data_IF_006371206008
#
_entry.id   IF_006371206008
#
_cell.length_a   1.000
_cell.length_b   1.000
_cell.length_c   1.000
_cell.angle_alpha   90.00
_cell.angle_beta   90.00
_cell.angle_gamma   90.00
#
_symmetry.space_group_name_H-M   'P 1'
#
loop_
_entity.id
_entity.type
_entity.pdbx_description
1 polymer ?
#
# COMPACT_ATOMS: atom_id res chain seq x y z
N UNK A 1 34.17 9.06 -30.96
CA UNK A 1 34.99 7.63 -30.74
C UNK A 1 36.52 8.24 -29.83
N UNK A 2 36.19 6.87 -28.35
CA UNK A 2 36.84 7.46 -27.53
C UNK A 2 38.36 6.32 -27.45
N UNK A 3 38.81 5.31 -28.47
CA UNK A 3 39.44 4.75 -28.52
C UNK A 3 39.90 4.68 -30.14
N UNK A 4 41.37 4.44 -30.61
CA UNK A 4 41.26 4.06 -32.04
C UNK A 4 42.60 3.11 -31.85
N UNK A 5 42.25 1.48 -32.42
CA UNK A 5 42.67 0.35 -32.37
C UNK A 5 43.48 0.60 -33.67
N UNK A 6 45.25 0.46 -33.84
CA UNK A 6 46.10 0.77 -34.51
C UNK A 6 47.04 -0.53 -34.85
N UNK A 7 46.31 -1.58 -35.41
CA UNK A 7 47.22 -2.81 -36.30
C UNK A 7 48.21 -2.92 -36.93
N UNK A 8 48.91 -1.62 -36.96
CA UNK A 8 49.87 -1.33 -38.25
C UNK A 8 51.02 -0.94 -37.64
N UNK A 9 51.92 -1.02 -39.12
CA UNK A 9 53.10 0.26 -38.52
C UNK A 9 54.06 0.37 -39.79
N UNK A 10 54.63 1.13 -39.52
CA UNK A 10 56.30 1.71 -40.32
C UNK A 10 57.48 1.97 -39.40
N UNK A 11 58.44 1.51 -40.46
CA UNK A 11 59.67 2.05 -39.88
C UNK A 11 60.27 3.44 -40.01
N UNK A 12 59.37 4.49 -40.57
CA UNK A 12 60.26 5.48 -40.65
C UNK A 12 59.04 6.48 -40.13
N UNK A 13 59.73 7.17 -39.38
CA UNK A 13 58.89 8.73 -38.91
C UNK A 13 58.46 9.22 -40.24
N UNK A 14 56.85 10.26 -39.41
CA UNK A 14 56.34 11.01 -40.70
C UNK A 14 55.72 11.83 -40.06
N UNK A 15 56.21 13.19 -40.27
CA UNK A 15 55.85 14.64 -39.37
C UNK A 15 54.22 14.31 -39.84
N UNK A 16 53.64 14.20 -40.98
CA UNK A 16 52.10 14.59 -41.38
C UNK A 16 51.50 13.40 -40.37
N UNK A 17 52.20 11.89 -40.00
CA UNK A 17 51.21 10.81 -39.25
C UNK A 17 51.65 11.08 -37.96
N UNK A 18 52.78 11.68 -37.18
CA UNK A 18 53.02 12.32 -36.06
C UNK A 18 52.29 13.57 -35.58
N UNK A 19 52.18 14.36 -36.50
CA UNK A 19 50.87 15.47 -35.86
C UNK A 19 49.72 15.22 -36.20
N UNK A 20 49.41 14.28 -36.68
CA UNK A 20 47.48 13.58 -36.85
C UNK A 20 47.35 12.92 -35.82
N UNK A 21 48.13 12.06 -35.07
CA UNK A 21 48.33 10.97 -33.82
C UNK A 21 47.81 11.84 -32.70
N UNK A 22 49.07 13.43 -32.85
CA UNK A 22 48.90 14.42 -31.63
C UNK A 22 47.72 15.10 -31.34
N UNK A 23 47.35 15.83 -32.33
CA UNK A 23 45.99 15.94 -32.62
C UNK A 23 44.66 14.99 -31.79
N UNK A 24 44.73 14.01 -32.32
CA UNK A 24 44.03 13.19 -31.94
C UNK A 24 44.22 12.83 -30.51
N UNK A 25 45.07 12.44 -29.77
CA UNK A 25 45.51 12.38 -28.14
C UNK A 25 44.69 13.77 -27.61
N UNK A 26 44.98 14.87 -28.15
CA UNK A 26 44.88 16.10 -27.98
C UNK A 26 43.55 16.49 -27.47
N UNK A 27 42.54 15.64 -28.61
CA UNK A 27 41.18 15.85 -28.52
C UNK A 27 40.70 14.64 -27.34
N UNK A 28 41.67 14.21 -26.72
CA UNK A 28 41.38 12.98 -25.28
C UNK A 28 40.86 11.45 -25.90
N UNK A 29 41.35 11.27 -27.40
CA UNK A 29 41.42 10.16 -28.06
C UNK A 29 42.60 9.26 -27.33
N UNK A 30 41.87 7.76 -27.02
CA UNK A 30 43.25 7.17 -26.68
C UNK A 30 43.85 6.19 -27.84
N UNK A 31 44.58 6.34 -27.88
CA UNK A 31 45.44 5.95 -29.27
C UNK A 31 46.37 4.58 -28.79
N UNK A 32 46.23 3.53 -29.53
CA UNK A 32 46.75 2.26 -29.40
C UNK A 32 47.25 1.63 -30.45
N UNK A 33 48.47 0.68 -30.79
CA UNK A 33 49.36 0.65 -31.90
C UNK A 33 50.24 -0.87 -31.41
N UNK A 34 50.12 -1.56 -32.68
CA UNK A 34 51.19 -2.69 -32.64
C UNK A 34 52.54 -2.25 -32.40
N UNK A 35 53.71 -2.57 -31.76
CA UNK A 35 55.41 -2.48 -31.66
C UNK A 35 55.50 -2.79 -32.67
N UNK A 36 55.48 -3.78 -33.59
CA UNK A 36 56.17 -4.63 -34.66
C UNK A 36 56.10 -5.93 -34.64
N UNK A 37 56.96 -6.24 -35.63
CA UNK A 37 57.18 -7.88 -35.90
C UNK A 37 58.55 -8.10 -36.43
N UNK A 38 59.30 -7.53 -36.13
CA UNK A 38 60.52 -7.54 -36.78
C UNK A 38 61.57 -8.19 -35.70
N UNK A 39 61.28 -8.63 -34.78
CA UNK A 39 62.03 -9.81 -33.68
C UNK A 39 62.66 -8.77 -32.43
N UNK A 40 62.96 -9.81 -31.00
CA UNK A 40 63.37 -8.76 -30.43
C UNK A 40 64.39 -8.03 -30.61
N UNK A 41 64.79 -6.85 -29.83
CA UNK A 41 65.81 -5.84 -29.63
C UNK A 41 65.64 -5.12 -30.82
N UNK A 42 64.74 -5.27 -32.13
CA UNK A 42 64.95 -4.40 -33.31
C UNK A 42 63.62 -3.09 -32.32
N UNK A 43 63.74 -1.75 -32.98
CA UNK A 43 62.91 -0.72 -32.66
C UNK A 43 61.57 -1.13 -32.39
N UNK A 44 60.95 -0.10 -32.05
CA UNK A 44 58.85 -0.14 -32.37
C UNK A 44 59.02 0.74 -33.05
N UNK A 45 58.17 0.33 -33.91
CA UNK A 45 57.25 0.73 -35.33
C UNK A 45 56.31 2.41 -35.27
N UNK A 46 56.65 2.98 -36.21
CA UNK A 46 55.43 3.98 -36.11
C UNK A 46 54.09 3.58 -36.44
N UNK A 47 52.97 4.11 -35.88
CA UNK A 47 52.83 5.08 -34.97
C UNK A 47 53.75 4.76 -33.44
N UNK A 48 53.38 3.41 -32.77
CA UNK A 48 53.52 3.06 -31.66
C UNK A 48 54.72 3.88 -30.91
N UNK A 49 55.73 4.24 -31.43
CA UNK A 49 56.90 4.80 -31.15
C UNK A 49 57.16 6.57 -30.59
N UNK A 50 55.59 7.06 -31.04
CA UNK A 50 55.25 8.42 -30.88
C UNK A 50 54.54 7.86 -29.02
N UNK A 51 55.39 9.22 -28.15
CA UNK A 51 54.61 8.86 -26.50
C UNK A 51 53.17 9.51 -26.51
N UNK A 52 52.49 10.07 -27.62
CA UNK A 52 50.77 10.00 -27.25
C UNK A 52 50.48 8.60 -27.62
N UNK A 53 51.15 7.42 -28.45
CA UNK A 53 50.22 6.35 -28.28
C UNK A 53 50.89 5.48 -27.27
N UNK A 54 49.90 4.24 -27.27
CA UNK A 54 49.90 3.29 -26.52
C UNK A 54 50.82 1.87 -27.13
N UNK A 55 52.29 1.68 -27.14
CA UNK A 55 52.77 0.82 -27.89
C UNK A 55 52.31 -0.59 -27.27
N UNK A 56 51.91 -1.73 -28.00
CA UNK A 56 51.43 -3.06 -27.18
C UNK A 56 52.58 -4.16 -28.34
N UNK A 57 53.37 -4.35 -26.98
CA UNK A 57 54.26 -6.32 -27.56
C UNK A 57 53.01 -7.32 -27.51
N UNK A 58 53.75 -8.00 -28.02
CA UNK A 58 53.33 -9.59 -28.27
C UNK A 58 53.26 -10.67 -26.92
N UNK A 59 52.65 -11.07 -26.35
CA UNK A 59 52.44 -12.40 -25.59
C UNK A 59 52.33 -13.60 -26.37
N UNK A 60 53.08 -14.92 -26.09
CA UNK A 60 52.40 -16.06 -25.98
C UNK A 60 51.35 -16.55 -25.13
N UNK A 61 50.71 -18.02 -24.94
CA UNK A 61 50.18 -18.68 -24.09
C UNK A 61 50.60 -19.13 -22.96
N UNK A 62 52.06 -19.13 -22.80
CA UNK A 62 52.96 -18.73 -22.00
C UNK A 62 53.61 -18.27 -21.06
N UNK A 63 52.87 -16.30 -21.55
CA UNK A 63 52.88 -14.98 -21.20
C UNK A 63 54.37 -15.00 -21.20
N UNK A 64 55.28 -15.48 -22.12
CA UNK A 64 56.32 -15.19 -22.52
C UNK A 64 56.23 -14.12 -23.99
N UNK A 65 57.21 -13.53 -24.06
CA UNK A 65 57.26 -12.68 -24.91
C UNK A 65 57.43 -13.44 -26.44
N UNK A 66 56.34 -12.95 -27.70
CA UNK A 66 56.55 -13.62 -28.80
C UNK A 66 57.99 -13.31 -29.14
N UNK A 67 58.48 -14.34 -30.14
CA UNK A 67 59.65 -14.21 -30.85
C UNK A 67 59.79 -13.30 -32.17
N UNK A 68 59.01 -12.82 -32.71
CA UNK A 68 58.80 -11.88 -33.27
C UNK A 68 58.28 -10.43 -32.84
N UNK A 69 57.88 -10.14 -31.31
CA UNK A 69 57.90 -9.22 -31.22
C UNK A 69 58.69 -8.28 -30.97
N UNK A 70 58.66 -6.79 -31.53
CA UNK A 70 59.56 -5.90 -31.49
C UNK A 70 59.68 -5.41 -29.48
N UNK A 71 60.79 -4.95 -29.20
CA UNK A 71 60.96 -4.33 -28.19
C UNK A 71 61.64 -3.24 -28.11
N UNK A 72 61.82 -2.01 -27.23
CA UNK A 72 62.15 -0.87 -26.67
C UNK A 72 61.78 0.04 -25.54
N UNK A 73 62.04 0.91 -25.57
CA UNK A 73 61.77 1.76 -24.53
C UNK A 73 60.10 2.45 -24.46
N UNK A 74 59.91 2.46 -25.77
CA UNK A 74 58.70 3.00 -25.96
C UNK A 74 56.95 1.71 -26.03
N UNK A 75 57.75 0.52 -25.65
CA UNK A 75 56.72 -0.28 -25.34
C UNK A 75 55.93 -0.60 -23.88
N UNK A 76 54.74 0.31 -24.10
CA UNK A 76 54.00 0.74 -22.55
C UNK A 76 53.01 -0.72 -22.10
N UNK A 77 52.82 -1.70 -22.52
CA UNK A 77 51.96 -2.71 -21.99
C UNK A 77 52.42 -4.22 -23.25
N UNK A 78 52.35 -4.67 -22.78
CA UNK A 78 52.03 -6.33 -23.80
C UNK A 78 50.41 -7.13 -23.41
N UNK A 79 49.90 -7.71 -24.75
CA UNK A 79 49.09 -8.59 -24.55
C UNK A 79 49.18 -9.89 -25.53
N UNK A 80 48.39 -10.80 -25.18
CA UNK A 80 47.79 -12.10 -26.22
C UNK A 80 48.40 -11.71 -27.57
N UNK A 81 49.78 -12.24 -28.28
CA UNK A 81 49.66 -11.90 -29.53
C UNK A 81 49.53 -13.08 -30.58
N UNK A 82 50.12 -14.25 -29.98
CA UNK A 82 50.33 -15.61 -30.51
C UNK A 82 48.93 -16.48 -30.64
N UNK A 83 48.50 -17.13 -31.41
CA UNK A 83 47.67 -18.00 -31.85
C UNK A 83 46.23 -17.23 -31.67
N UNK A 84 46.14 -16.22 -31.63
CA UNK A 84 44.65 -15.67 -31.67
C UNK A 84 43.71 -15.87 -33.00
N UNK A 85 42.68 -16.74 -32.29
CA UNK A 85 41.22 -16.37 -33.34
C UNK A 85 40.42 -15.57 -33.44
N UNK A 86 40.15 -15.22 -34.48
CA UNK A 86 39.11 -14.58 -34.25
C UNK A 86 38.03 -14.27 -35.79
N UNK A 87 37.42 -13.23 -35.67
CA UNK A 87 36.15 -13.40 -36.78
C UNK A 87 37.15 -13.10 -37.84
N UNK A 88 37.14 -13.43 -39.03
CA UNK A 88 37.44 -13.19 -40.38
C UNK A 88 36.22 -13.18 -41.77
N UNK A 89 36.67 -13.03 -42.90
CA UNK A 89 35.93 -12.16 -44.09
C UNK A 89 34.93 -13.69 -44.15
N UNK A 90 33.35 -13.23 -44.96
CA UNK A 90 32.84 -14.47 -45.00
C UNK A 90 31.94 -14.88 -43.84
N UNK A 91 32.10 -15.04 -42.59
CA UNK A 91 31.58 -15.39 -41.24
C UNK A 91 32.44 -16.40 -41.10
N UNK A 92 33.63 -16.77 -41.49
CA UNK A 92 34.68 -17.57 -41.23
C UNK A 92 35.21 -16.96 -39.34
N UNK A 93 36.06 -17.74 -39.15
CA UNK A 93 37.12 -17.70 -38.44
C UNK A 93 38.49 -17.83 -38.78
N UNK A 94 39.84 -17.12 -38.10
CA UNK A 94 40.98 -17.53 -38.67
C UNK A 94 41.93 -17.71 -37.50
N UNK A 95 43.18 -17.97 -37.19
CA UNK A 95 44.08 -17.57 -36.17
C UNK A 95 45.14 -17.21 -36.96
N UNK A 96 45.98 -16.12 -36.16
CA UNK A 96 46.84 -15.32 -36.42
C UNK A 96 47.88 -15.17 -35.46
N UNK A 97 48.89 -14.74 -35.77
CA UNK A 97 50.05 -14.14 -34.62
C UNK A 97 50.50 -12.73 -35.08
N UNK A 98 50.80 -11.93 -34.21
CA UNK A 98 51.40 -11.00 -34.80
C UNK A 98 50.93 -9.68 -33.71
N UNK A 99 51.92 -8.46 -33.39
CA UNK A 99 51.30 -7.83 -32.25
C UNK A 99 50.30 -6.60 -33.00
N UNK A 100 50.09 -6.79 -33.87
CA UNK A 100 48.58 -6.63 -34.65
C UNK A 100 47.30 -7.38 -33.83
N UNK A 101 47.13 -8.41 -33.52
CA UNK A 101 46.63 -9.69 -32.39
C UNK A 101 46.52 -9.28 -31.14
N UNK A 102 47.96 -8.06 -30.76
CA UNK A 102 47.70 -8.28 -29.25
C UNK A 102 47.36 -6.77 -29.64
N UNK A 103 47.26 -5.73 -30.22
CA UNK A 103 46.72 -4.07 -29.95
C UNK A 103 45.18 -4.34 -29.68
N UNK A 104 44.53 -5.12 -30.39
CA UNK A 104 42.73 -5.38 -30.41
C UNK A 104 42.69 -5.51 -28.64
N UNK A 105 43.28 -6.66 -27.69
CA UNK A 105 43.11 -7.09 -27.02
C UNK A 105 43.11 -5.78 -25.82
N UNK A 106 44.20 -4.89 -26.02
CA UNK A 106 44.93 -3.75 -25.17
C UNK A 106 43.17 -2.06 -25.44
N UNK A 107 43.49 -2.75 -26.61
CA UNK A 107 42.20 -1.41 -26.71
C UNK A 107 40.65 -2.05 -26.08
N UNK A 108 40.29 -3.10 -25.93
CA UNK A 108 39.19 -3.48 -25.68
C UNK A 108 39.16 -3.35 -24.32
N UNK A 109 40.31 -3.13 -23.44
CA UNK A 109 40.37 -3.16 -22.04
C UNK A 109 40.58 -2.06 -21.24
N UNK A 110 40.98 -1.04 -22.36
CA UNK A 110 40.85 0.39 -22.19
C UNK A 110 39.42 0.99 -22.71
N UNK A 111 38.46 0.12 -23.87
CA UNK A 111 37.23 0.32 -23.38
C UNK A 111 36.41 -0.25 -22.56
N UNK A 112 36.59 -1.06 -21.35
CA UNK A 112 35.99 -1.27 -20.40
C UNK A 112 36.43 -0.67 -19.33
N UNK A 113 37.02 0.00 -19.22
CA UNK A 113 37.79 1.01 -18.41
C UNK A 113 37.16 2.47 -18.67
N UNK A 114 37.24 2.80 -19.90
CA UNK A 114 35.60 3.75 -20.20
C UNK A 114 34.27 3.90 -20.34
N UNK A 115 34.33 2.59 -20.18
CA UNK A 115 32.81 2.91 -20.21
C UNK A 115 32.66 2.31 -18.40
N UNK A 116 33.46 1.90 -17.08
CA UNK A 116 33.35 2.16 -16.15
C UNK A 116 33.70 3.29 -15.92
N UNK A 117 34.49 4.45 -16.30
CA UNK A 117 34.33 5.74 -15.88
C UNK A 117 35.02 6.69 -17.12
N UNK A 118 33.45 7.16 -17.94
CA UNK A 118 33.42 7.70 -18.85
C UNK A 118 33.74 9.26 -18.78
N UNK A 119 34.05 9.45 -17.78
CA UNK A 119 34.74 10.71 -17.76
C UNK A 119 35.95 11.26 -17.76
N UNK A 120 36.71 9.78 -17.61
CA UNK A 120 38.16 9.81 -17.75
C UNK A 120 39.16 10.17 -18.90
N UNK A 121 39.72 10.91 -18.72
CA UNK A 121 40.81 11.19 -19.63
C UNK A 121 41.92 9.88 -20.88
N UNK A 122 42.21 10.15 -21.55
CA UNK A 122 43.18 9.07 -22.28
C UNK A 122 44.57 8.94 -21.40
N UNK A 123 44.81 9.90 -20.82
CA UNK A 123 45.88 10.52 -19.68
C UNK A 123 45.42 8.99 -18.33
N UNK A 124 44.65 9.45 -18.29
CA UNK A 124 43.89 8.89 -16.90
C UNK A 124 43.63 7.57 -17.34
N UNK A 125 43.29 6.83 -18.27
CA UNK A 125 43.04 5.54 -18.72
C UNK A 125 44.32 5.14 -18.58
N UNK A 126 44.99 5.27 -18.94
CA UNK A 126 46.94 4.57 -19.28
C UNK A 126 47.06 4.80 -17.80
N UNK A 127 47.25 5.69 -16.74
CA UNK A 127 47.35 5.05 -15.58
C UNK A 127 46.65 4.56 -14.80
N UNK A 128 44.96 4.07 -15.23
CA UNK A 128 44.54 3.76 -14.42
C UNK A 128 44.78 1.98 -14.84
N UNK A 129 44.86 2.25 -16.17
CA UNK A 129 45.13 0.60 -16.84
C UNK A 129 46.80 -0.11 -16.05
N UNK A 130 47.24 0.79 -15.73
CA UNK A 130 48.64 -0.05 -14.63
C UNK A 130 48.06 -0.54 -13.72
N UNK A 131 47.50 0.04 -12.86
CA UNK A 131 46.51 -1.04 -12.00
C UNK A 131 46.06 -2.34 -12.33
N UNK A 132 45.98 -2.17 -13.59
CA UNK A 132 45.32 -3.57 -14.55
C UNK A 132 45.82 -4.41 -15.11
N UNK A 133 47.28 -4.54 -14.33
CA UNK A 133 48.48 -5.44 -15.36
C UNK A 133 48.62 -7.02 -14.36
N UNK A 134 49.59 -7.30 -15.18
CA UNK A 134 50.10 -8.84 -14.20
C UNK A 134 51.78 -8.43 -14.72
N UNK A 135 52.61 -7.68 -13.99
CA UNK A 135 53.89 -7.55 -14.25
C UNK A 135 54.77 -8.90 -14.89
N UNK A 136 55.41 -8.64 -15.74
CA UNK A 136 56.33 -9.63 -16.26
C UNK A 136 57.17 -9.59 -16.40
N UNK A 137 58.46 -10.13 -16.76
CA UNK A 137 59.74 -9.89 -16.90
C UNK A 137 60.47 -9.68 -15.96
N UNK A 138 61.29 -8.48 -16.03
CA UNK A 138 62.03 -7.52 -14.90
C UNK A 138 60.94 -7.00 -14.18
N UNK A 139 61.00 -6.86 -12.71
CA UNK A 139 60.04 -6.30 -12.29
C UNK A 139 60.07 -4.47 -12.57
N UNK A 140 58.80 -4.34 -12.45
CA UNK A 140 58.77 -2.91 -12.94
C UNK A 140 58.61 -2.87 -14.29
N UNK A 141 58.53 -1.27 -14.76
CA UNK A 141 58.31 -0.86 -16.71
C UNK A 141 60.05 -1.71 -17.46
N UNK A 142 60.08 -2.57 -18.14
CA UNK A 142 61.06 -3.06 -18.98
C UNK A 142 60.25 -3.02 -20.66
N UNK A 143 61.30 -3.23 -21.30
CA UNK A 143 61.50 -3.24 -22.57
C UNK A 143 60.43 -3.70 -23.28
N UNK A 144 60.39 -5.13 -22.85
CA UNK A 144 59.95 -6.20 -23.27
C UNK A 144 58.44 -6.25 -23.23
N UNK A 145 57.81 -6.10 -21.72
CA UNK A 145 56.52 -6.03 -21.69
C UNK A 145 56.04 -4.76 -21.12
N UNK A 146 56.51 -3.34 -21.06
CA UNK A 146 56.23 -2.13 -20.81
C UNK A 146 55.73 -2.48 -19.35
N UNK A 147 55.01 -1.69 -18.79
CA UNK A 147 54.34 -1.94 -17.47
C UNK A 147 53.87 -3.47 -16.93
N UNK A 148 53.64 -4.54 -18.47
CA UNK A 148 53.21 -5.36 -18.14
C UNK A 148 52.18 -6.02 -19.08
N UNK A 149 51.64 -7.08 -18.44
CA UNK A 149 50.19 -7.90 -19.09
C UNK A 149 48.97 -7.17 -19.10
N UNK A 150 48.49 -6.42 -19.93
CA UNK A 150 47.08 -5.84 -19.28
C UNK A 150 46.21 -7.11 -19.07
N UNK A 151 45.31 -6.81 -18.06
CA UNK A 151 44.24 -7.37 -17.69
C UNK A 151 43.10 -6.08 -17.83
N UNK A 152 42.25 -6.83 -16.72
CA UNK A 152 40.59 -6.45 -16.18
C UNK A 152 40.67 -7.22 -14.91
N UNK A 153 41.29 -6.17 -13.30
CA UNK A 153 40.98 -6.86 -12.12
C UNK A 153 39.37 -6.10 -11.85
N UNK A 154 38.38 -7.13 -11.68
CA UNK A 154 37.06 -7.33 -11.00
C UNK A 154 37.25 -6.36 -9.73
N UNK A 155 36.58 -5.21 -9.67
CA UNK A 155 36.45 -4.56 -8.32
C UNK A 155 35.28 -4.57 -7.53
N UNK A 156 35.47 -4.41 -6.23
CA UNK A 156 34.21 -4.87 -5.55
C UNK A 156 33.25 -4.54 -5.53
N UNK A 157 32.92 -3.38 -6.06
CA UNK A 157 31.20 -2.72 -6.83
C UNK A 157 31.31 -3.33 -7.95
N UNK A 158 32.09 -4.02 -8.72
CA UNK A 158 31.36 -5.00 -9.59
C UNK A 158 30.67 -6.13 -8.86
N UNK A 159 31.27 -6.69 -8.06
CA UNK A 159 31.05 -7.83 -7.74
C UNK A 159 29.26 -7.66 -6.50
N UNK A 160 29.13 -6.49 -6.02
CA UNK A 160 28.33 -6.27 -5.57
C UNK A 160 27.06 -5.86 -6.54
N UNK A 161 27.46 -5.16 -7.33
CA UNK A 161 26.26 -4.73 -8.78
C UNK A 161 25.66 -6.34 -8.91
N UNK A 162 26.63 -7.22 -9.54
CA UNK A 162 26.40 -8.64 -9.98
C UNK A 162 25.20 -9.28 -8.94
N UNK A 163 25.56 -9.53 -8.06
CA UNK A 163 24.81 -9.97 -6.72
C UNK A 163 23.37 -8.99 -6.69
N UNK A 164 23.45 -7.66 -6.62
CA UNK A 164 22.61 -6.76 -6.89
C UNK A 164 20.91 -7.64 -8.18
N UNK A 165 21.74 -7.16 -9.88
CA UNK A 165 21.52 -7.42 -10.32
C UNK A 165 20.83 -8.92 -10.46
N UNK A 166 21.79 -9.75 -9.82
CA UNK A 166 20.74 -11.95 -9.92
C UNK A 166 19.32 -11.73 -9.00
N UNK A 167 19.76 -10.47 -7.76
CA UNK A 167 18.65 -10.79 -7.05
C UNK A 167 17.61 -9.95 -7.51
N UNK A 168 17.77 -9.26 -8.48
CA UNK A 168 16.58 -8.63 -9.21
C UNK A 168 15.95 -9.66 -9.75
N UNK A 169 16.73 -10.76 -11.11
CA UNK A 169 16.51 -11.40 -11.31
C UNK A 169 15.12 -12.30 -10.84
N UNK A 170 16.43 -12.78 -9.89
CA UNK A 170 15.03 -13.48 -9.03
C UNK A 170 13.36 -13.31 -8.55
N UNK A 171 13.96 -11.73 -7.97
CA UNK A 171 12.55 -11.66 -7.83
C UNK A 171 11.32 -11.22 -8.87
N UNK A 172 12.38 -11.03 -10.13
CA UNK A 172 11.34 -11.07 -11.64
C UNK A 172 11.05 -12.07 -11.64
N UNK A 173 11.81 -13.31 -11.27
CA UNK A 173 11.14 -14.82 -11.74
C UNK A 173 10.23 -15.24 -10.16
N UNK A 174 10.34 -15.06 -9.23
CA UNK A 174 9.24 -15.91 -8.23
C UNK A 174 8.11 -14.82 -7.70
N UNK A 175 8.59 -13.59 -8.02
CA UNK A 175 7.40 -12.71 -7.43
C UNK A 175 7.69 -12.86 -6.24
N UNK A 176 8.08 -13.07 -5.21
CA UNK A 176 8.24 -13.62 -3.91
C UNK A 176 8.60 -12.15 -2.77
N UNK A 177 8.01 -12.16 -1.68
CA UNK A 177 8.30 -10.51 -1.45
C UNK A 177 9.53 -11.01 -0.66
N UNK A 178 9.90 -12.31 -0.53
CA UNK A 178 11.55 -12.03 0.55
C UNK A 178 12.56 -11.69 -0.82
N UNK A 179 12.33 -12.33 -1.76
CA UNK A 179 13.30 -12.10 -3.07
C UNK A 179 13.36 -10.35 -3.10
N UNK A 180 12.17 -9.79 -3.09
CA UNK A 180 12.06 -8.31 -3.49
C UNK A 180 13.13 -7.56 -2.54
N UNK A 181 12.20 -8.26 -1.27
CA UNK A 181 13.07 -7.33 -0.35
C UNK A 181 14.66 -7.59 0.09
N UNK A 182 15.17 -9.14 -0.39
CA UNK A 182 16.57 -9.30 -0.92
C UNK A 182 17.09 -8.26 -1.86
N UNK A 183 16.73 -8.56 -2.78
CA UNK A 183 16.89 -7.50 -3.96
C UNK A 183 17.16 -6.20 -3.51
N UNK A 184 16.22 -5.79 -2.97
CA UNK A 184 15.87 -4.08 -2.28
C UNK A 184 17.17 -3.81 -1.41
N UNK A 185 17.79 -4.28 -0.19
CA UNK A 185 18.82 -4.32 0.53
C UNK A 185 19.93 -4.04 -0.27
N UNK A 186 20.20 -5.05 -1.52
CA UNK A 186 21.65 -5.56 -2.17
C UNK A 186 21.60 -4.14 -3.13
N UNK A 187 20.76 -3.50 -3.36
CA UNK A 187 20.87 -2.29 -4.62
C UNK A 187 21.02 -0.80 -3.48
N UNK A 188 20.70 -1.24 -2.52
CA UNK A 188 20.59 -0.09 -1.14
C UNK A 188 22.06 0.21 -1.13
N UNK A 189 22.76 -0.88 -0.94
CA UNK A 189 24.30 -0.79 -0.82
C UNK A 189 25.06 -0.42 -2.01
N UNK A 190 25.08 -0.21 -3.08
CA UNK A 190 25.27 0.24 -4.40
C UNK A 190 25.28 1.63 -4.12
N UNK A 191 26.56 2.38 -5.25
CA UNK A 191 26.50 3.60 -5.20
C UNK A 191 25.17 4.50 -6.12
N UNK A 192 25.20 5.51 -6.22
CA UNK A 192 24.52 6.29 -6.96
C UNK A 192 24.90 6.10 -8.36
N UNK A 193 23.75 5.83 -9.56
CA UNK A 193 24.16 5.31 -10.86
C UNK A 193 23.33 5.32 -11.13
N UNK A 194 22.73 5.65 -12.78
CA UNK A 194 21.89 4.72 -13.68
C UNK A 194 21.60 3.64 -13.71
N UNK A 195 22.61 2.67 -13.42
CA UNK A 195 22.44 1.53 -13.69
C UNK A 195 21.79 0.74 -12.11
N UNK A 196 21.96 1.76 -10.73
CA UNK A 196 21.05 1.39 -9.38
C UNK A 196 19.51 1.59 -9.66
N UNK A 197 19.37 2.93 -10.46
CA UNK A 197 18.22 3.47 -10.88
C UNK A 197 17.57 2.73 -11.49
N UNK A 198 18.18 1.98 -12.55
CA UNK A 198 17.40 0.85 -13.43
C UNK A 198 16.93 -0.35 -12.70
N UNK A 199 17.76 -0.75 -11.81
CA UNK A 199 17.33 -2.06 -10.92
C UNK A 199 16.00 -1.54 -9.86
N UNK A 200 16.11 -0.27 -9.52
CA UNK A 200 14.99 0.14 -8.50
C UNK A 200 13.81 0.33 -9.70
N UNK A 201 13.92 0.76 -10.85
CA UNK A 201 12.26 0.70 -11.55
C UNK A 201 12.24 -0.99 -11.74
N UNK A 202 12.79 -1.52 -12.02
CA UNK A 202 12.84 -3.25 -12.45
C UNK A 202 11.91 -3.78 -11.25
N UNK A 203 12.37 -3.31 -10.30
CA UNK A 203 12.34 -4.16 -8.75
C UNK A 203 10.88 -3.58 -8.28
N UNK A 204 10.42 -2.22 -8.92
CA UNK A 204 9.28 -1.58 -8.42
C UNK A 204 8.10 -2.23 -9.52
N UNK A 205 8.23 -2.07 -10.55
CA UNK A 205 7.73 -3.23 -11.65
C UNK A 205 6.58 -4.50 -11.00
N UNK A 206 7.57 -5.26 -10.24
CA UNK A 206 7.74 -6.56 -9.46
C UNK A 206 6.57 -6.33 -8.80
N UNK A 207 6.82 -5.28 -7.74
CA UNK A 207 6.16 -4.63 -6.39
C UNK A 207 4.71 -4.46 -6.89
N UNK A 208 4.66 -3.92 -7.85
CA UNK A 208 3.49 -3.12 -8.43
C UNK A 208 2.09 -4.45 -8.55
N UNK A 209 3.01 -5.47 -9.66
CA UNK A 209 2.15 -6.95 -10.11
C UNK A 209 2.06 -7.35 -8.71
N UNK A 210 2.84 -7.63 -7.93
CA UNK A 210 2.47 -8.50 -6.39
C UNK A 210 1.17 -7.58 -5.68
N UNK A 211 1.21 -6.05 -5.54
CA UNK A 211 0.24 -5.74 -4.80
C UNK A 211 -0.92 -5.68 -5.57
N UNK A 212 -1.06 -5.49 -7.12
CA UNK A 212 -2.17 -6.13 -8.12
C UNK A 212 -2.98 -7.22 -7.91
N UNK A 213 -2.01 -8.60 -7.65
CA UNK A 213 -2.58 -9.88 -7.10
C UNK A 213 -2.85 -9.88 -5.87
N UNK A 214 -2.53 -9.51 -4.97
CA UNK A 214 -2.91 -9.17 -3.29
C UNK A 214 -4.25 -8.51 -3.40
N UNK A 215 -4.20 -7.62 -4.17
CA UNK A 215 -5.71 -6.88 -4.00
C UNK A 215 -6.72 -7.51 -4.80
N UNK A 216 -6.87 -8.33 -5.94
CA UNK A 216 -7.06 -9.23 -6.18
C UNK A 216 -8.07 -10.45 -5.58
N UNK A 217 -7.00 -10.77 -5.02
CA UNK A 217 -7.41 -12.06 -4.00
C UNK A 217 -8.18 -11.50 -2.90
N UNK A 218 -7.73 -10.91 -2.80
CA UNK A 218 -8.81 -9.87 -1.37
C UNK A 218 -9.88 -9.59 -1.73
N UNK A 219 -10.27 -9.05 -2.69
CA UNK A 219 -11.50 -8.33 -3.25
C UNK A 219 -12.34 -10.14 -3.70
N UNK A 220 -11.58 -10.75 -4.13
CA UNK A 220 -12.98 -12.30 -4.33
C UNK A 220 -13.09 -12.95 -3.03
N UNK A 221 -12.28 -12.36 -2.17
CA UNK A 221 -12.47 -13.34 -0.49
C UNK A 221 -13.53 -12.10 -0.06
N UNK A 222 -13.53 -10.78 -0.23
CA UNK A 222 -14.61 -9.88 -0.26
C UNK A 222 -15.94 -10.02 -0.35
N UNK A 223 -16.15 -10.44 -1.93
CA UNK A 223 -17.39 -11.52 -3.14
C UNK A 223 -17.66 -12.65 -2.32
N UNK A 224 -16.95 -13.03 -2.12
CA UNK A 224 -17.16 -14.50 -1.32
C UNK A 224 -18.09 -14.89 -0.08
N UNK A 225 -17.43 -14.00 0.90
CA UNK A 225 -17.52 -13.91 1.93
C UNK A 225 -19.03 -12.76 2.25
N UNK A 226 -18.61 -11.66 1.71
CA UNK A 226 -19.14 -10.61 2.40
C UNK A 226 -19.41 -9.71 3.29
N UNK A 227 -18.40 -9.99 3.88
CA UNK A 227 -18.43 -9.76 5.30
C UNK A 227 -17.17 -8.06 5.37
N UNK A 228 -17.76 -7.36 6.64
CA UNK A 228 -16.64 -6.20 6.90
C UNK A 228 -15.44 -6.04 6.86
N UNK A 229 -15.22 -7.47 7.82
CA UNK A 229 -13.80 -7.70 7.45
C UNK A 229 -12.84 -7.62 6.34
N UNK A 230 -13.45 -8.58 5.39
CA UNK A 230 -13.32 -8.89 3.91
C UNK A 230 -13.24 -7.78 3.12
N UNK A 231 -13.87 -6.66 3.36
CA UNK A 231 -14.08 -5.72 2.91
C UNK A 231 -13.16 -4.63 3.46
N UNK A 232 -12.40 -4.47 4.27
CA UNK A 232 -11.77 -3.25 5.07
C UNK A 232 -10.20 -4.37 4.45
N UNK A 233 -9.97 -5.24 4.99
CA UNK A 233 -9.16 -6.30 4.08
C UNK A 233 -8.64 -5.68 2.76
N UNK A 234 -9.91 -6.22 2.04
CA UNK A 234 -9.13 -5.61 0.48
C UNK A 234 -9.40 -3.49 0.14
N UNK A 235 -10.38 -2.98 0.88
CA UNK A 235 -10.16 -1.63 0.50
C UNK A 235 -8.78 -1.11 1.01
N UNK A 236 -8.04 -1.48 1.68
CA UNK A 236 -6.44 -1.65 2.34
C UNK A 236 -5.38 -1.90 1.49
N UNK A 237 -5.51 -3.31 0.84
CA UNK A 237 -5.12 -3.33 -0.23
C UNK A 237 -5.07 -2.83 -1.62
N UNK A 238 -6.46 -2.36 -2.12
CA UNK A 238 -6.27 -1.40 -3.37
C UNK A 238 -6.35 -0.07 -2.69
N UNK A 239 -5.86 0.49 -1.49
CA UNK A 239 -5.52 1.82 -1.35
C UNK A 239 -3.79 1.87 -1.56
N UNK A 240 -3.13 0.81 -1.69
CA UNK A 240 -1.59 0.39 -2.33
C UNK A 240 -1.39 0.52 -3.58
N UNK A 241 -2.61 0.57 -4.35
CA UNK A 241 -2.31 0.26 -5.81
C UNK A 241 -2.12 1.95 -6.31
N UNK A 242 -1.19 2.05 -7.26
CA UNK A 242 -1.48 3.39 -8.09
C UNK A 242 -2.56 3.44 -8.70
N UNK A 243 -3.03 4.75 -8.83
CA UNK A 243 -3.87 4.84 -9.72
C UNK A 243 -4.19 4.66 -10.98
N UNK A 244 -4.68 3.90 -11.79
CA UNK A 244 -5.01 3.36 -12.54
C UNK A 244 -6.27 2.24 -12.89
N UNK A 245 -6.71 1.23 -14.16
CA UNK A 245 -7.93 0.75 -14.50
C UNK A 245 -7.88 -0.29 -13.69
N UNK A 246 -6.69 -1.13 -13.05
CA UNK A 246 -6.90 -1.88 -11.57
C UNK A 246 -7.56 -1.43 -10.69
N UNK A 247 -6.79 -0.39 -10.07
CA UNK A 247 -7.41 -0.04 -9.03
C UNK A 247 -8.69 0.52 -8.90
N UNK A 248 -9.31 1.20 -10.30
CA UNK A 248 -10.78 1.25 -10.37
C UNK A 248 -11.82 0.18 -10.76
N UNK A 249 -10.95 -1.22 -11.37
CA UNK A 249 -12.24 -1.68 -11.41
C UNK A 249 -11.87 -3.05 -10.21
N UNK A 250 -11.11 -2.56 -8.95
CA UNK A 250 -11.22 -3.49 -7.91
C UNK A 250 -12.54 -2.67 -6.74
N UNK A 251 -12.22 -1.50 -6.96
CA UNK A 251 -13.08 -0.42 -6.22
C UNK A 251 -14.24 -0.71 -6.55
N UNK A 252 -14.85 -0.60 -7.79
CA UNK A 252 -16.13 -0.94 -8.61
C UNK A 252 -16.67 -2.43 -7.65
N UNK A 253 -16.16 -3.36 -7.97
CA UNK A 253 -16.05 -4.94 -7.29
C UNK A 253 -16.33 -4.62 -5.94
N UNK A 254 -15.58 -3.84 -4.76
CA UNK A 254 -15.91 -3.92 -3.95
C UNK A 254 -17.02 -2.99 -3.44
N UNK A 255 -17.19 -1.86 -4.45
CA UNK A 255 -18.41 -1.30 -4.12
C UNK A 255 -19.70 -1.96 -3.92
N UNK A 256 -20.04 -2.65 -4.64
CA UNK A 256 -21.25 -3.58 -5.31
C UNK A 256 -21.00 -4.32 -3.84
N UNK A 257 -20.24 -5.18 -3.29
CA UNK A 257 -19.67 -5.79 -2.03
C UNK A 257 -20.85 -5.12 -1.05
N UNK A 258 -19.72 -4.24 -0.42
CA UNK A 258 -20.43 -2.85 -0.06
C UNK A 258 -21.97 -2.73 0.28
N UNK A 259 -22.51 -2.41 -1.22
CA UNK A 259 -23.98 -2.34 -1.28
C UNK A 259 -24.52 -3.67 -0.75
N UNK A 260 -24.37 -4.77 -1.29
CA UNK A 260 -24.77 -5.81 -0.78
C UNK A 260 -24.95 -5.85 0.80
N UNK A 261 -24.25 -5.84 1.54
CA UNK A 261 -23.96 -5.96 3.02
C UNK A 261 -24.70 -4.92 3.22
N UNK A 262 -24.83 -3.74 2.99
CA UNK A 262 -25.91 -2.58 3.65
C UNK A 262 -27.16 -3.14 3.24
N UNK A 263 -27.39 -3.28 1.97
CA UNK A 263 -28.93 -3.85 1.97
C UNK A 263 -29.17 -4.63 2.62
N UNK A 264 -28.43 -6.20 2.84
CA UNK A 264 -28.38 -7.30 4.08
C UNK A 264 -29.22 -6.86 4.92
N UNK A 265 -28.03 -5.36 5.59
CA UNK A 265 -28.46 -5.33 6.96
C UNK A 265 -29.90 -4.04 7.44
N UNK A 266 -29.66 -3.57 6.10
CA UNK A 266 -31.55 -2.79 6.16
C UNK A 266 -32.71 -3.98 6.39
N UNK A 267 -32.85 -5.12 5.17
CA UNK A 267 -33.39 -5.49 5.30
C UNK A 267 -33.60 -6.47 6.82
N UNK A 268 -32.44 -6.98 7.39
CA UNK A 268 -32.63 -7.48 9.00
C UNK A 268 -33.33 -6.57 9.97
N UNK A 269 -32.95 -4.87 9.70
CA UNK A 269 -33.05 -4.23 10.37
C UNK A 269 -34.81 -3.79 10.58
N UNK A 270 -34.95 -4.23 8.91
CA UNK A 270 -36.61 -3.57 9.02
C UNK A 270 -37.95 -4.83 9.63
N UNK A 271 -37.06 -6.06 8.67
CA UNK A 271 -38.01 -6.98 9.78
C UNK A 271 -37.98 -7.22 10.86
N UNK A 272 -36.65 -7.05 11.37
CA UNK A 272 -36.81 -6.72 13.12
C UNK A 272 -38.40 -5.61 13.58
N UNK A 273 -37.80 -4.45 13.13
CA UNK A 273 -38.66 -3.59 13.54
C UNK A 273 -40.58 -3.65 12.81
N UNK A 274 -40.67 -4.30 11.87
CA UNK A 274 -41.88 -5.28 11.52
C UNK A 274 -42.53 -6.25 12.75
N UNK A 275 -41.44 -7.03 13.26
CA UNK A 275 -41.31 -7.82 14.21
C UNK A 275 -41.96 -7.16 15.37
N UNK A 276 -40.95 -6.41 16.02
CA UNK A 276 -41.04 -5.64 17.52
C UNK A 276 -42.21 -4.57 17.84
N UNK A 277 -41.92 -3.90 16.49
CA UNK A 277 -42.94 -2.95 16.66
C UNK A 277 -42.09 -1.39 17.51
N UNK A 278 -41.13 -1.71 17.97
CA UNK A 278 -40.14 -0.83 19.00
C UNK A 278 -39.78 0.20 18.26
N UNK A 279 -40.10 1.69 18.73
CA UNK A 279 -39.41 2.89 18.70
C UNK A 279 -37.92 2.68 17.85
N UNK A 280 -37.26 2.24 18.72
CA UNK A 280 -35.66 2.23 18.55
C UNK A 280 -35.31 1.30 17.20
N UNK A 281 -36.09 -0.13 17.08
CA UNK A 281 -35.42 -0.75 16.25
C UNK A 281 -36.35 -0.22 14.78
N UNK A 282 -37.30 0.23 14.52
CA UNK A 282 -37.85 1.43 13.61
C UNK A 282 -36.75 2.64 13.40
N UNK A 283 -36.15 3.13 14.00
CA UNK A 283 -34.99 4.25 14.03
C UNK A 283 -33.78 3.74 13.41
N UNK A 284 -33.72 2.57 14.08
CA UNK A 284 -32.50 1.26 13.28
C UNK A 284 -32.96 1.52 11.73
N UNK A 285 -33.73 0.84 11.79
CA UNK A 285 -33.88 0.53 9.85
C UNK A 285 -34.24 1.81 9.43
N UNK A 286 -34.72 3.24 9.50
CA UNK A 286 -35.05 3.90 8.77
C UNK A 286 -33.23 4.93 8.81
N UNK A 287 -32.60 4.63 9.54
CA UNK A 287 -30.89 5.02 9.23
C UNK A 287 -30.27 4.08 8.61
N UNK A 288 -30.20 2.82 8.53
CA UNK A 288 -30.08 1.74 7.65
C UNK A 288 -30.41 1.95 5.82
N UNK A 289 -31.63 2.10 6.14
CA UNK A 289 -32.31 2.62 5.07
C UNK A 289 -31.45 4.06 4.47
N UNK A 290 -31.26 4.80 4.90
CA UNK A 290 -30.66 6.19 4.80
C UNK A 290 -29.20 5.90 4.23
N UNK A 291 -28.89 5.03 4.62
CA UNK A 291 -27.08 4.73 4.12
C UNK A 291 -27.21 4.07 2.24
N UNK A 292 -28.36 3.19 1.91
CA UNK A 292 -28.81 3.06 0.87
C UNK A 292 -28.56 4.09 -0.51
N UNK A 293 -27.75 3.60 -1.60
CA UNK A 293 -28.52 4.53 -2.78
C UNK A 293 -29.49 3.75 -3.30
N UNK A 294 -29.61 5.16 -3.73
CA UNK A 294 -31.40 4.96 -5.02
C UNK A 294 -31.61 4.06 -5.57
N UNK A 295 -32.79 3.03 -5.29
CA UNK A 295 -32.78 2.08 -6.01
C UNK A 295 -34.37 1.62 -5.50
N UNK A 296 -34.88 0.69 -6.00
CA UNK A 296 -36.23 -0.46 -6.31
C UNK A 296 -36.82 -0.83 -4.94
N UNK A 297 -34.92 -1.53 -4.21
CA UNK A 297 -35.26 -2.03 -3.06
C UNK A 297 -35.10 -1.09 -1.95
N UNK A 298 -34.25 0.45 -2.04
CA UNK A 298 -34.85 1.59 -0.89
C UNK A 298 -36.13 1.85 -0.83
N UNK A 299 -36.67 2.01 -1.77
CA UNK A 299 -37.89 2.01 -2.09
C UNK A 299 -38.77 1.18 -1.28
N UNK A 300 -38.15 0.02 -1.40
CA UNK A 300 -39.88 -0.51 -1.07
C UNK A 300 -39.06 -1.13 -0.04
N UNK A 301 -37.82 -0.99 1.19
CA UNK A 301 -37.43 -0.80 2.51
C UNK A 301 -38.36 0.03 3.34
N UNK A 302 -38.55 1.52 2.31
CA UNK A 302 -39.00 2.49 3.37
C UNK A 302 -40.61 2.10 3.22
N UNK A 303 -41.21 1.57 1.82
CA UNK A 303 -42.65 1.50 2.07
C UNK A 303 -43.05 0.59 3.60
N UNK A 304 -42.24 -0.47 3.28
CA UNK A 304 -42.34 -1.22 4.63
C UNK A 304 -42.03 -0.88 6.05
N UNK A 305 -41.23 -0.13 6.07
CA UNK A 305 -41.43 0.48 7.41
C UNK A 305 -42.01 1.67 7.55
N UNK A 306 -42.28 2.34 6.73
CA UNK A 306 -43.59 3.31 6.89
C UNK A 306 -45.18 2.53 7.56
N UNK A 307 -45.33 1.15 6.58
CA UNK A 307 -46.16 0.53 7.29
C UNK A 307 -45.96 0.47 8.31
N UNK A 308 -44.73 -0.12 8.83
CA UNK A 308 -44.45 0.01 10.51
C UNK A 308 -45.25 0.93 11.53
N UNK A 309 -44.78 2.31 10.92
CA UNK A 309 -44.74 3.60 11.60
C UNK A 309 -46.52 3.92 11.81
N UNK A 310 -47.50 3.29 10.56
CA UNK A 310 -48.81 3.64 10.68
C UNK A 310 -49.48 3.00 11.47
N UNK A 311 -49.41 1.97 11.30
CA UNK A 311 -49.45 0.94 12.17
C UNK A 311 -49.19 1.33 14.34
N UNK A 312 -48.21 1.44 13.35
CA UNK A 312 -47.78 2.26 15.62
C UNK A 312 -48.75 3.48 15.90
N UNK A 313 -48.94 3.76 14.47
CA UNK A 313 -49.54 5.40 14.98
C UNK A 313 -51.14 5.08 14.78
N UNK A 314 -51.64 4.09 14.71
CA UNK A 314 -53.27 3.66 14.64
C UNK A 314 -53.44 3.18 16.18
N UNK A 315 -52.30 2.33 16.45
CA UNK A 315 -52.57 1.48 17.71
C UNK A 315 -52.14 2.80 18.63
N UNK A 316 -51.25 3.72 18.68
CA UNK A 316 -51.41 4.91 19.93
C UNK A 316 -52.67 5.94 19.80
N UNK A 317 -53.35 5.87 18.69
CA UNK A 317 -54.72 6.55 18.04
C UNK A 317 -55.57 5.90 18.81
N UNK A 318 -55.66 4.76 18.53
CA UNK A 318 -56.44 3.75 19.13
C UNK A 318 -56.19 3.69 21.00
N UNK A 319 -55.30 3.59 21.54
CA UNK A 319 -55.15 3.54 23.10
C UNK A 319 -55.30 4.89 23.54
N UNK A 320 -54.85 5.87 22.88
CA UNK A 320 -55.22 7.34 23.56
C UNK A 320 -57.04 7.74 23.17
N UNK A 321 -58.04 7.32 22.56
CA UNK A 321 -59.14 7.25 22.14
C UNK A 321 -59.84 6.75 23.57
N UNK A 322 -59.04 5.19 23.46
CA UNK A 322 -59.93 4.88 24.45
C UNK A 322 -59.64 5.46 26.49
N UNK A 323 -58.41 5.75 26.54
CA UNK A 323 -58.21 6.75 27.39
C UNK A 323 -59.40 7.67 27.54
N UNK A 324 -59.42 8.66 26.59
CA UNK A 324 -60.32 9.77 26.73
C UNK A 324 -62.02 9.17 27.07
N UNK A 325 -62.13 8.14 26.73
CA UNK A 325 -63.69 7.57 26.53
C UNK A 325 -63.76 6.56 28.35
N UNK A 326 -62.38 6.36 28.58
CA UNK A 326 -62.59 5.57 29.92
C UNK A 326 -61.23 5.92 30.51
N UNK A 327 -61.20 7.31 31.49
CA UNK A 327 -60.21 7.99 31.66
C UNK A 327 -59.50 7.01 33.52
N UNK A 328 -58.96 6.14 33.21
CA UNK A 328 -58.36 5.57 34.39
C UNK A 328 -56.44 5.50 33.70
N UNK A 329 -56.04 5.09 34.87
CA UNK A 329 -54.20 5.17 34.99
C UNK A 329 -53.88 3.94 34.22
N UNK A 330 -54.60 3.00 34.25
CA UNK A 330 -54.71 1.93 33.27
C UNK A 330 -54.65 1.54 31.82
N UNK A 331 -55.79 2.56 31.80
CA UNK A 331 -55.76 3.56 30.23
C UNK A 331 -55.11 4.64 29.84
N UNK A 332 -54.54 5.62 30.61
CA UNK A 332 -53.39 6.55 30.38
C UNK A 332 -52.43 5.87 30.41
N UNK A 333 -52.03 4.86 31.10
CA UNK A 333 -50.46 3.86 30.93
C UNK A 333 -50.31 3.38 29.90
N UNK A 334 -51.45 2.60 29.27
CA UNK A 334 -51.27 1.64 28.05
C UNK A 334 -51.23 3.32 26.47
N UNK A 335 -51.71 4.11 26.61
CA UNK A 335 -51.45 5.03 25.53
C UNK A 335 -50.16 5.80 25.75
N UNK A 336 -49.96 6.35 26.96
CA UNK A 336 -48.69 6.61 27.15
C UNK A 336 -47.45 5.38 26.46
N UNK A 337 -47.77 4.47 26.76
CA UNK A 337 -46.70 3.56 26.24
C UNK A 337 -46.83 2.98 24.90
N UNK A 338 -48.06 3.09 24.46
CA UNK A 338 -48.20 3.16 22.80
C UNK A 338 -47.66 4.67 22.35
N UNK A 339 -47.77 5.75 22.73
CA UNK A 339 -47.64 7.22 22.10
C UNK A 339 -45.96 7.58 22.09
N UNK A 340 -45.54 6.69 23.20
CA UNK A 340 -43.74 6.68 23.18
C UNK A 340 -43.74 5.86 21.98
N UNK A 341 -43.91 4.67 21.80
CA UNK A 341 -43.27 3.88 20.24
C UNK A 341 -43.41 4.55 19.31
N UNK A 342 -43.59 6.05 18.94
CA UNK A 342 -43.95 6.73 18.10
C UNK A 342 -42.13 7.70 17.77
N UNK A 343 -41.82 7.97 16.58
CA UNK A 343 -40.64 8.72 15.91
C UNK A 343 -41.31 9.65 15.97
N UNK A 344 -40.78 10.99 17.12
CA UNK A 344 -40.91 12.34 16.99
C UNK A 344 -41.64 13.03 15.67
N UNK A 345 -42.77 13.71 15.83
CA UNK A 345 -43.16 14.38 14.69
C UNK A 345 -44.86 15.28 15.47
N UNK A 346 -45.37 15.64 14.43
CA UNK A 346 -46.64 16.26 14.78
C UNK A 346 -47.83 15.27 15.21
N UNK A 347 -47.76 14.29 14.50
CA UNK A 347 -49.00 13.51 15.07
C UNK A 347 -48.82 12.72 16.56
N UNK A 348 -47.23 12.30 16.93
CA UNK A 348 -47.00 12.15 18.93
C UNK A 348 -47.43 13.46 19.26
N UNK A 349 -46.63 14.16 18.68
CA UNK A 349 -47.20 15.85 19.73
C UNK A 349 -48.66 16.21 19.95
N UNK A 350 -49.14 15.77 18.93
CA UNK A 350 -51.04 16.07 19.16
C UNK A 350 -51.52 14.39 19.56
N UNK A 351 -51.26 13.58 19.89
CA UNK A 351 -51.67 12.82 20.92
C UNK A 351 -51.08 12.65 22.04
N UNK A 352 -50.05 13.13 22.44
CA UNK A 352 -49.42 13.25 24.09
C UNK A 352 -50.15 14.61 24.25
N UNK A 353 -50.54 16.00 23.56
CA UNK A 353 -51.51 16.72 24.00
C UNK A 353 -52.68 16.02 24.59
N UNK A 354 -53.52 15.48 23.84
CA UNK A 354 -54.62 14.65 24.93
C UNK A 354 -54.54 13.27 25.26
N UNK A 355 -53.69 13.04 25.38
CA UNK A 355 -53.27 12.00 26.36
C UNK A 355 -53.01 12.67 28.12
N UNK A 356 -52.38 14.36 28.26
CA UNK A 356 -52.07 14.59 28.81
C UNK A 356 -53.51 15.17 29.71
N UNK A 357 -54.15 15.38 28.66
CA UNK A 357 -55.66 16.41 29.05
C UNK A 357 -56.37 15.04 29.63
N UNK A 358 -56.37 14.00 29.52
CA UNK A 358 -56.83 12.55 30.05
C UNK A 358 -56.36 12.13 31.97
N UNK A 359 -54.90 12.56 31.59
CA UNK A 359 -53.96 12.30 32.70
C UNK A 359 -54.67 13.26 33.69
N UNK A 360 -55.26 14.75 33.45
CA UNK A 360 -55.46 15.30 34.01
C UNK A 360 -56.95 15.14 34.60
N UNK A 361 -57.49 14.57 33.88
CA UNK A 361 -58.84 14.70 34.37
C UNK A 361 -58.58 12.92 35.30
N UNK A 362 -57.70 12.02 35.02
CA UNK A 362 -57.39 10.89 36.38
C UNK A 362 -56.92 11.40 37.33
N UNK A 363 -56.42 11.77 37.03
CA UNK A 363 -55.60 13.42 38.76
C UNK A 363 -56.76 14.02 39.62
N UNK A 364 -57.76 14.46 38.55
CA UNK A 364 -59.05 15.23 39.56
C UNK A 364 -59.78 14.43 39.80
N UNK A 365 -59.90 12.86 39.12
CA UNK A 365 -61.01 11.79 39.67
C UNK A 365 -60.56 11.69 41.05
N UNK A 366 -58.80 10.97 41.32
CA UNK A 366 -58.30 10.91 42.63
C UNK A 366 -58.07 12.23 43.60
N UNK A 367 -58.03 13.18 43.09
CA UNK A 367 -58.37 13.99 44.19
C UNK A 367 -59.28 14.16 44.78
N UNK A 368 -60.64 13.86 43.77
CA UNK A 368 -61.65 14.20 44.41
C UNK A 368 -62.00 12.92 45.43
N UNK A 369 -61.54 11.81 45.34
CA UNK A 369 -61.55 10.18 46.08
C UNK A 369 -60.80 10.89 47.48
N UNK A 370 -59.38 11.55 47.42
CA UNK A 370 -59.36 11.61 48.14
C UNK A 370 -59.70 13.13 48.92
N UNK A 371 -60.37 13.79 48.96
CA UNK A 371 -61.57 15.33 49.75
C UNK A 371 -62.66 13.42 50.28
N UNK A 372 -63.21 13.24 49.38
CA UNK A 372 -64.37 12.17 50.40
C UNK A 372 -63.51 11.48 50.99
N UNK A 373 -62.49 10.69 51.27
CA UNK A 373 -61.90 10.30 52.70
C UNK A 373 -61.45 11.16 53.65
N UNK A 374 -60.75 11.99 53.38
CA UNK A 374 -60.79 12.96 54.50
C UNK A 374 -61.73 13.43 55.04
N UNK A 375 -63.03 13.82 54.41
CA UNK A 375 -64.44 14.23 54.92
C UNK A 375 -64.69 12.74 55.83
N UNK A 376 -65.22 11.64 55.56
CA UNK A 376 -65.64 10.45 56.29
C UNK A 376 -64.55 9.97 57.00
N UNK A 377 -63.56 10.58 56.49
CA UNK A 377 -62.54 9.97 57.95
C UNK A 377 -62.72 11.37 59.44
N UNK A 378 -62.80 12.47 59.32
CA UNK A 378 -63.18 13.65 59.67
C UNK A 378 -64.68 13.64 60.43
N UNK A 379 -65.28 12.48 59.38
CA UNK A 379 -67.12 12.21 60.46
C UNK A 379 -66.83 11.33 61.45
N UNK A 380 -66.00 9.89 60.75
CA UNK A 380 -65.26 9.02 62.01
C UNK A 380 -64.81 9.25 63.13
N UNK A 381 -63.73 10.03 62.87
CA UNK A 381 -63.55 10.68 64.40
C UNK A 381 -64.06 11.78 64.99
N UNK A 382 -65.06 12.40 64.61
CA UNK A 382 -65.98 13.29 65.10
C UNK A 382 -67.30 12.72 65.94
N UNK A 383 -67.85 11.53 65.12
CA UNK A 383 -68.86 10.23 65.46
C UNK A 383 -68.68 9.34 66.20
N UNK A 384 -67.50 8.62 66.14
CA UNK A 384 -67.24 7.42 66.75
C UNK A 384 -67.84 6.15 66.83
N UNK A 385 -68.54 6.27 65.53
CA UNK A 385 -69.21 5.16 65.69
C UNK A 385 -68.96 3.88 64.36
N UNK A 386 -69.14 2.49 64.89
CA UNK A 386 -69.01 1.88 64.13
C UNK A 386 -68.92 1.31 62.42
N UNK A 387 -70.41 2.04 61.84
CA UNK A 387 -70.82 2.36 60.99
C UNK A 387 -69.91 3.43 60.00
N UNK A 388 -69.58 4.83 60.76
CA UNK A 388 -68.99 6.07 60.57
C UNK A 388 -67.38 5.42 59.73
N UNK A 389 -66.57 4.72 60.78
CA UNK A 389 -65.53 4.05 60.39
C UNK A 389 -65.27 2.82 59.64
N UNK A 390 -66.24 2.39 59.48
CA UNK A 390 -66.46 1.22 58.39
C UNK A 390 -66.67 1.97 56.43
N UNK A 391 -67.29 3.17 57.04
CA UNK A 391 -67.64 3.31 55.53
C UNK A 391 -66.66 4.69 55.15
N UNK A 392 -65.22 5.43 56.31
CA UNK A 392 -64.11 5.86 56.02
C UNK A 392 -63.39 4.88 55.48
N UNK A 393 -63.06 3.69 56.29
CA UNK A 393 -62.64 2.68 55.97
C UNK A 393 -62.61 2.03 54.18
N UNK A 394 -63.54 1.99 53.70
CA UNK A 394 -64.30 1.62 52.56
C UNK A 394 -63.75 2.80 51.66
N UNK A 395 -63.59 3.90 52.03
CA UNK A 395 -63.01 5.16 51.25
C UNK A 395 -61.50 5.43 51.04
N UNK A 396 -60.87 5.25 51.89
CA UNK A 396 -59.26 5.11 52.21
C UNK A 396 -58.84 3.84 51.36
N UNK A 397 -59.76 2.58 51.43
CA UNK A 397 -59.04 1.93 50.48
C UNK A 397 -59.17 1.83 49.02
N UNK A 398 -60.24 2.87 48.94
CA UNK A 398 -60.00 3.20 47.32
C UNK A 398 -59.27 4.18 46.70
N UNK A 399 -58.46 4.89 47.27
CA UNK A 399 -57.54 5.94 47.20
C UNK A 399 -56.25 4.62 46.76
N UNK A 400 -55.34 5.33 45.24
CA UNK A 400 -54.61 4.71 45.37
C UNK A 400 -52.64 5.39 46.48
N UNK A 401 -52.19 4.27 46.57
CA UNK A 401 -50.81 4.42 47.02
C UNK A 401 -50.47 5.71 46.96
N UNK A 402 -50.72 6.29 48.62
CA UNK A 402 -49.54 7.84 48.06
C UNK A 402 -49.75 7.75 49.60
N UNK A 403 -48.81 9.00 50.19
CA UNK A 403 -48.59 9.57 51.68
C UNK A 403 -49.83 10.25 52.48
N UNK A 404 -50.49 10.75 51.17
CA UNK A 404 -52.13 10.94 51.77
C UNK A 404 -52.81 9.70 52.27
N UNK A 405 -52.67 8.41 51.55
CA UNK A 405 -53.86 7.84 51.92
C UNK A 405 -53.34 6.82 53.37
N UNK A 406 -51.69 6.94 53.17
CA UNK A 406 -50.89 6.51 54.37
C UNK A 406 -51.67 7.43 55.75
N UNK A 407 -51.60 8.66 56.02
CA UNK A 407 -52.19 9.92 56.53
C UNK A 407 -53.48 9.21 57.38
N UNK A 408 -54.16 9.34 56.46
CA UNK A 408 -55.55 8.90 56.17
C UNK A 408 -55.83 7.73 57.25
N UNK A 409 -55.43 6.81 56.41
CA UNK A 409 -55.25 5.19 57.29
C UNK A 409 -54.55 5.69 58.94
N UNK A 410 -53.72 6.10 59.33
CA UNK A 410 -53.08 6.04 60.32
C UNK A 410 -54.14 6.89 60.91
N UNK A 411 -54.86 8.24 61.03
CA UNK A 411 -55.75 8.76 61.62
C UNK A 411 -57.22 7.85 61.77
N UNK A 412 -57.59 7.25 61.08
CA UNK A 412 -58.86 6.00 60.64
C UNK A 412 -58.41 4.77 61.85
N UNK A 413 -57.49 4.45 62.18
CA UNK A 413 -57.19 3.47 63.09
C UNK A 413 -56.79 3.82 64.31
N UNK A 414 -56.79 5.13 64.84
CA UNK A 414 -56.45 5.78 65.84
C UNK A 414 -58.06 5.84 66.36
N UNK A 415 -59.12 5.99 65.40
CA UNK A 415 -60.39 5.99 65.73
C UNK A 415 -61.08 5.21 66.89
N UNK A 416 -61.72 5.33 68.12
CA UNK A 416 -62.19 3.86 69.36
C UNK A 416 -63.13 4.12 69.11
N UNK A 417 -64.51 3.40 68.55
CA UNK A 417 -65.51 3.79 68.54
C UNK A 417 -66.68 3.12 69.94
N UNK A 418 -67.71 4.02 70.59
CA UNK A 418 -68.43 4.08 71.49
C UNK A 418 -68.69 3.05 71.70
N UNK A 419 -69.10 2.12 72.91
CA UNK A 419 -70.03 1.03 72.84
C UNK A 419 -71.07 1.15 72.54
#
# INVERSE_FOLDING_TARGET
>A
MDIVNMSLGTTSDSKILHDAVNKAYEQGVLLVAASGNDGNGKPVNYPAAYSSVVAVSATNEKNQLASFSTTGDEVEFSAPGTNITSTYLNQYYATGSGTSQATPHAAAMFALLKQRDPAETNVQLREEMRKNIVDLGTAGRDQQFGYGLIQYKAQATDSAYAAAEQAVKKAEQTKAQIDINKARELISQLPNSDAKTALHKRLDKVQSYRNVKDAKDKVAKAEKYKTQQTVDTAQTAINKLPNGTDKKNLQKRLDQVKRYIASKQAKDKVAKAEKSKKKTDVDSAQSAIGKLPASSEKTSLQKRLNKVKSTNLKTAQQSVSAAEKKSTDANAAKAQSAVNQLQAGKDKTALQKRLDKVKKKVAAAEAKKVETAKAKVKKAEKDKTKKSKTSAQSAVNQLKASNEKTKLQKRLNAVKPKK
#
